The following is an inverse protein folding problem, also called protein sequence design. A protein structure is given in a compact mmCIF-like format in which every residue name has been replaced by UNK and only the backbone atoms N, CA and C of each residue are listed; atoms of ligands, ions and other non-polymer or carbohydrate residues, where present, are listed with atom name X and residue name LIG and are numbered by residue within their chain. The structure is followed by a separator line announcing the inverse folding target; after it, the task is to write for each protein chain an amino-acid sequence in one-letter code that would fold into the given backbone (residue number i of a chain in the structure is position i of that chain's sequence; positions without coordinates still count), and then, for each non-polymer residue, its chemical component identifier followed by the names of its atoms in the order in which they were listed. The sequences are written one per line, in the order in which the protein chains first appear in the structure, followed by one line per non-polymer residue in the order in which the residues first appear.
data_IF_659773103926
#
_entry.id   IF_659773103926
#
_cell.length_a   1.000
_cell.length_b   1.000
_cell.length_c   1.000
_cell.angle_alpha   90.00
_cell.angle_beta   90.00
_cell.angle_gamma   90.00
#
_symmetry.space_group_name_H-M   'P 1'
#
loop_
_entity.id
_entity.type
_entity.pdbx_description
1 polymer ?
#
# COMPACT_ATOMS: atom_id res chain seq x y z
N UNK A 1 -14.50 -14.38 -17.65
CA UNK A 1 -13.28 -15.17 -17.52
C UNK A 1 -14.01 -16.08 -16.55
N UNK A 2 -12.88 -17.03 -16.74
CA UNK A 2 -13.22 -18.86 -15.74
C UNK A 2 -12.12 -18.08 -14.52
N UNK A 3 -12.61 -18.03 -13.39
CA UNK A 3 -11.39 -17.72 -11.97
C UNK A 3 -11.00 -19.40 -11.90
N UNK A 4 -9.30 -19.91 -11.89
CA UNK A 4 -8.91 -20.77 -11.37
C UNK A 4 -9.31 -21.33 -9.97
N UNK A 5 -9.07 -22.25 -10.14
CA UNK A 5 -10.09 -23.31 -8.81
C UNK A 5 -8.82 -22.73 -7.59
N UNK A 6 -7.35 -22.37 -7.68
CA UNK A 6 -6.58 -21.80 -6.84
C UNK A 6 -7.07 -20.39 -6.09
N UNK A 7 -8.01 -19.75 -6.39
CA UNK A 7 -8.50 -18.92 -5.71
C UNK A 7 -9.93 -18.96 -5.26
N UNK A 8 -9.96 -19.92 -4.20
CA UNK A 8 -11.01 -19.96 -3.80
C UNK A 8 -10.68 -19.95 -2.41
N UNK A 9 -11.93 -19.86 -1.45
CA UNK A 9 -12.69 -19.30 -0.06
C UNK A 9 -12.29 -18.27 0.56
N UNK A 10 -11.90 -17.58 1.74
CA UNK A 10 -12.48 -16.38 2.36
C UNK A 10 -12.36 -15.20 1.57
N UNK A 11 -10.67 -15.25 0.98
CA UNK A 11 -10.15 -13.95 0.65
C UNK A 11 -11.00 -13.85 -0.90
N UNK A 12 -11.47 -14.59 -1.68
CA UNK A 12 -11.98 -14.39 -2.42
C UNK A 12 -13.38 -14.11 -2.50
N UNK A 13 -13.92 -14.86 -1.56
CA UNK A 13 -15.72 -13.67 -0.97
C UNK A 13 -15.51 -13.03 -0.50
N UNK A 14 -14.62 -11.92 0.29
CA UNK A 14 -14.24 -11.01 0.91
C UNK A 14 -14.12 -9.91 -0.55
N UNK A 15 -13.47 -10.06 -1.09
CA UNK A 15 -13.11 -9.89 -2.33
C UNK A 15 -14.18 -9.16 -3.43
N UNK A 16 -15.15 -10.14 -3.86
CA UNK A 16 -16.10 -10.23 -4.16
C UNK A 16 -17.65 -9.89 -3.42
N UNK A 17 -17.74 -9.82 -2.27
CA UNK A 17 -18.52 -9.19 -1.44
C UNK A 17 -17.96 -7.54 -1.11
N UNK A 18 -16.55 -7.10 -1.27
CA UNK A 18 -16.25 -5.83 -1.34
C UNK A 18 -16.64 -4.99 -2.86
N UNK A 19 -16.47 -5.81 -3.55
CA UNK A 19 -16.53 -5.38 -5.31
C UNK A 19 -18.45 -4.91 -5.44
N UNK A 20 -18.79 -6.19 -5.00
CA UNK A 20 -20.27 -6.01 -5.01
C UNK A 20 -20.74 -4.68 -4.23
N UNK A 21 -20.30 -3.94 -3.30
CA UNK A 21 -21.15 -3.08 -2.01
C UNK A 21 -20.16 -2.03 -2.83
N UNK A 22 -18.90 -1.54 -3.18
CA UNK A 22 -18.77 -0.65 -3.81
C UNK A 22 -19.50 -0.63 -5.35
N UNK A 23 -19.91 -1.42 -6.30
CA UNK A 23 -19.99 -0.95 -7.45
C UNK A 23 -22.15 -0.68 -7.26
N UNK A 24 -22.14 -1.12 -6.09
CA UNK A 24 -24.17 -0.77 -6.06
C UNK A 24 -23.70 0.54 -5.23
N UNK A 25 -22.86 0.87 -4.07
CA UNK A 25 -22.70 1.92 -3.39
C UNK A 25 -22.89 3.34 -4.36
N UNK A 26 -21.57 2.87 -5.53
CA UNK A 26 -21.17 4.47 -6.29
C UNK A 26 -22.43 4.37 -7.50
N UNK A 27 -23.68 3.43 -7.25
CA UNK A 27 -24.70 4.21 -7.87
C UNK A 27 -25.63 4.90 -7.15
N UNK A 28 -25.69 5.66 -6.16
CA UNK A 28 -25.94 6.32 -5.55
C UNK A 28 -25.13 7.47 -4.77
N UNK A 29 -24.24 7.97 -5.94
CA UNK A 29 -23.87 9.31 -5.64
C UNK A 29 -25.23 9.97 -6.72
N UNK A 30 -25.15 10.01 -7.32
CA UNK A 30 -26.29 10.64 -8.69
C UNK A 30 -27.77 10.50 -7.78
N UNK A 31 -28.37 12.23 -7.38
CA UNK A 31 -29.27 11.77 -6.59
C UNK A 31 -30.76 11.95 -7.15
N UNK A 32 -31.01 12.04 -8.40
CA UNK A 32 -32.29 11.10 -8.47
C UNK A 32 -32.20 9.48 -8.52
N UNK A 33 -31.40 9.16 -9.10
CA UNK A 33 -31.19 7.68 -8.97
C UNK A 33 -31.44 7.39 -7.68
N UNK A 34 -30.54 8.30 -6.48
CA UNK A 34 -30.46 7.84 -5.38
C UNK A 34 -31.67 7.48 -4.92
N UNK A 35 -32.41 8.47 -4.82
CA UNK A 35 -33.46 9.09 -4.36
C UNK A 35 -34.49 7.86 -4.12
N UNK A 36 -34.87 7.91 -5.65
CA UNK A 36 -35.80 6.82 -5.98
C UNK A 36 -35.83 5.51 -5.78
N UNK A 37 -34.86 4.75 -6.15
CA UNK A 37 -34.21 3.78 -5.57
C UNK A 37 -33.88 3.36 -4.31
N UNK A 38 -33.59 4.36 -3.20
CA UNK A 38 -33.23 4.43 -1.94
C UNK A 38 -34.69 4.15 -0.93
N UNK A 39 -35.66 4.94 -1.80
CA UNK A 39 -37.06 5.21 -0.95
C UNK A 39 -37.53 3.67 -1.14
N UNK A 40 -37.91 2.67 -2.12
CA UNK A 40 -37.99 2.19 -3.07
C UNK A 40 -37.15 0.46 -2.50
N UNK A 41 -36.36 0.97 -1.89
CA UNK A 41 -35.25 -0.11 -1.47
C UNK A 41 -34.95 -1.08 -2.81
N UNK A 42 -34.99 -0.87 -3.91
CA UNK A 42 -34.86 -1.13 -5.15
C UNK A 42 -33.26 -0.68 -5.50
N UNK A 43 -32.36 -2.10 -6.27
CA UNK A 43 -31.65 -2.05 -6.86
C UNK A 43 -31.61 -0.94 -8.41
N UNK A 44 -30.60 -0.35 -8.85
CA UNK A 44 -30.64 0.17 -9.79
C UNK A 44 -29.74 -0.87 -11.19
N UNK A 45 -30.59 -0.55 -12.34
CA UNK A 45 -30.48 -1.48 -13.26
C UNK A 45 -28.91 -1.83 -13.62
N UNK A 46 -27.72 -2.87 -14.09
CA UNK A 46 -26.73 -2.77 -14.34
C UNK A 46 -26.80 -2.84 -15.85
N UNK A 47 -25.27 -2.65 -16.09
CA UNK A 47 -24.38 -3.10 -15.22
C UNK A 47 -23.44 -2.04 -14.10
N UNK A 48 -23.52 -1.85 -12.86
CA UNK A 48 -22.71 -1.76 -12.34
C UNK A 48 -20.70 -1.66 -11.99
N UNK A 49 -20.55 -0.51 -12.63
CA UNK A 49 -19.08 -0.49 -12.47
C UNK A 49 -18.51 0.14 -10.91
N UNK A 50 -17.27 -1.27 -10.83
CA UNK A 50 -16.76 -0.71 -9.67
C UNK A 50 -15.63 0.39 -9.80
N UNK A 51 -15.54 0.95 -8.82
CA UNK A 51 -14.39 2.29 -8.27
C UNK A 51 -12.69 1.71 -8.24
N UNK A 52 -12.21 2.61 -7.45
CA UNK A 52 -10.59 2.63 -7.31
C UNK A 52 -10.87 1.81 -5.41
N UNK A 53 -11.56 1.62 -4.78
CA UNK A 53 -12.07 0.37 -3.77
C UNK A 53 -11.81 -0.98 -4.33
N UNK A 54 -12.36 -1.20 -5.14
CA UNK A 54 -12.61 -2.47 -6.09
C UNK A 54 -11.09 -2.48 -6.52
N UNK A 55 -10.48 -1.79 -7.75
CA UNK A 55 -9.44 -1.91 -8.15
C UNK A 55 -7.97 -1.91 -7.32
N UNK A 56 -7.70 -0.95 -5.94
CA UNK A 56 -6.96 -1.40 -5.22
C UNK A 56 -7.38 -3.02 -4.23
N UNK A 57 -8.56 -3.17 -3.91
CA UNK A 57 -8.69 -4.14 -3.19
C UNK A 57 -7.91 -5.56 -3.77
N UNK A 58 -8.52 -5.68 -5.85
CA UNK A 58 -7.58 -6.16 -6.78
C UNK A 58 -6.25 -6.59 -6.04
N UNK A 59 -5.61 -5.36 -6.34
CA UNK A 59 -4.34 -5.44 -5.86
C UNK A 59 -3.86 -5.61 -4.83
N UNK A 60 -4.32 -5.56 -3.74
CA UNK A 60 -3.84 -6.39 -2.56
C UNK A 60 -4.15 -7.96 -2.77
N UNK A 61 -5.54 -7.90 -3.48
CA UNK A 61 -5.66 -9.67 -3.48
C UNK A 61 -4.64 -10.35 -4.66
N UNK A 62 -4.17 -9.57 -5.37
CA UNK A 62 -3.20 -10.44 -6.36
C UNK A 62 -1.80 -10.53 -5.35
N UNK A 63 -1.34 -9.77 -5.12
CA UNK A 63 -0.01 -9.56 -4.24
C UNK A 63 -0.30 -11.00 -3.42
N UNK A 64 -1.52 -10.96 -2.78
CA UNK A 64 -1.45 -12.13 -1.58
C UNK A 64 -1.33 -13.25 -2.21
N UNK A 65 -2.01 -13.22 -3.76
CA UNK A 65 -2.28 -14.63 -4.18
C UNK A 65 -1.30 -15.44 -4.85
N UNK A 66 -0.16 -14.17 -5.18
CA UNK A 66 1.12 -14.81 -5.66
C UNK A 66 2.14 -14.85 -4.96
N UNK A 67 1.89 -14.60 -3.53
CA UNK A 67 3.04 -14.72 -2.73
C UNK A 67 3.08 -15.73 -1.51
N UNK A 68 1.53 -15.44 -1.15
CA UNK A 68 1.38 -15.94 -0.08
C UNK A 68 1.76 -14.64 1.11
N UNK A 69 2.09 -13.79 1.01
CA UNK A 69 2.82 -12.46 1.84
C UNK A 69 2.97 -11.50 1.13
N UNK A 70 2.30 -10.12 1.51
CA UNK A 70 2.13 -8.49 0.68
C UNK A 70 3.42 -8.35 1.09
N UNK A 71 4.65 -7.67 -0.01
CA UNK A 71 5.27 -6.88 -0.38
C UNK A 71 5.31 -6.20 -0.54
N UNK A 72 5.33 -4.84 0.46
CA UNK A 72 5.07 -3.34 0.42
C UNK A 72 5.45 -3.07 -0.82
N UNK A 73 6.93 -3.37 -1.44
CA UNK A 73 7.44 -3.04 -2.82
C UNK A 73 7.25 -2.87 -4.02
N UNK A 74 6.84 -4.38 -3.94
CA UNK A 74 5.83 -4.75 -4.94
C UNK A 74 3.86 -4.22 -4.98
N UNK A 75 3.59 -4.46 -4.29
CA UNK A 75 2.28 -3.91 -3.89
C UNK A 75 1.97 -2.15 -4.58
N UNK A 76 3.10 -1.71 -4.17
CA UNK A 76 2.85 0.09 -4.19
C UNK A 76 3.35 -0.22 -5.89
N UNK A 77 3.95 -0.67 -6.51
CA UNK A 77 4.37 -0.99 -7.88
C UNK A 77 3.14 -1.52 -8.49
N UNK A 78 2.65 -2.21 -7.59
CA UNK A 78 1.34 -2.65 -8.23
C UNK A 78 0.12 -1.55 -8.20
N UNK A 79 0.00 -0.96 -7.46
CA UNK A 79 -0.91 0.19 -7.07
C UNK A 79 -0.69 1.11 -8.72
N UNK A 80 0.77 1.42 -8.52
CA UNK A 80 1.03 2.55 -9.62
C UNK A 80 0.98 2.11 -10.66
N UNK A 81 1.27 0.39 -11.41
CA UNK A 81 0.90 -0.12 -12.31
C UNK A 81 -0.38 0.22 -12.90
N UNK A 82 -1.09 -0.45 -11.97
CA UNK A 82 -3.07 -0.61 -12.40
C UNK A 82 -4.06 0.32 -12.49
N UNK A 83 -3.08 1.75 -11.78
CA UNK A 83 -3.85 2.43 -11.92
C UNK A 83 -4.80 3.41 -12.43
N UNK A 84 -5.67 3.23 -12.64
CA UNK A 84 -6.93 3.74 -13.83
C UNK A 84 -6.78 5.29 -13.73
N UNK A 85 -7.05 5.95 -14.03
CA UNK A 85 -7.92 7.43 -13.37
C UNK A 85 -8.78 7.92 -13.60
N UNK A 86 -9.54 6.76 -14.10
CA UNK A 86 -11.20 7.35 -14.37
C UNK A 86 -12.09 6.32 -13.14
N UNK A 87 -11.19 5.44 -12.50
CA UNK A 87 -11.71 4.80 -11.25
C UNK A 87 -12.04 5.36 -10.30
N UNK A 88 -12.24 6.84 -10.19
CA UNK A 88 -12.58 7.62 -8.79
C UNK A 88 -11.74 8.29 -7.49
N UNK A 89 -10.62 7.80 -8.19
CA UNK A 89 -9.39 7.78 -7.08
C UNK A 89 -9.37 9.79 -6.76
N UNK A 90 -9.20 9.36 -5.32
CA UNK A 90 -8.98 11.06 -4.89
C UNK A 90 -7.98 11.91 -5.82
N UNK A 91 -7.75 13.10 -6.02
CA UNK A 91 -6.74 13.72 -6.28
C UNK A 91 -5.34 14.06 -5.84
N UNK A 92 -5.01 13.76 -4.88
CA UNK A 92 -3.68 13.41 -3.96
C UNK A 92 -3.03 12.00 -4.46
N UNK A 93 -4.26 10.87 -4.48
CA UNK A 93 -3.96 9.30 -4.60
C UNK A 93 -3.52 9.36 -6.17
N UNK A 94 -4.46 10.02 -7.12
CA UNK A 94 -4.26 10.19 -8.55
C UNK A 94 -2.78 10.76 -8.85
N UNK A 95 -2.05 12.03 -7.85
CA UNK A 95 -0.60 12.75 -8.16
C UNK A 95 0.46 11.67 -7.68
N UNK A 96 0.20 11.25 -6.40
CA UNK A 96 0.75 9.83 -5.80
C UNK A 96 0.94 8.78 -7.09
N UNK A 97 0.36 7.92 -7.37
CA UNK A 97 0.26 6.90 -8.01
C UNK A 97 1.02 6.68 -9.57
N UNK A 98 0.61 8.16 -10.19
CA UNK A 98 1.16 8.78 -11.17
C UNK A 98 2.65 8.66 -11.13
N UNK A 99 3.18 9.72 -9.86
CA UNK A 99 4.53 10.00 -10.11
C UNK A 99 5.46 8.83 -9.78
N UNK A 100 4.81 7.78 -9.15
CA UNK A 100 5.16 6.88 -8.71
C UNK A 100 6.01 6.07 -10.17
N UNK A 101 4.88 5.61 -10.95
CA UNK A 101 4.11 5.04 -12.35
C UNK A 101 5.91 5.70 -13.36
N UNK A 102 5.76 7.32 -13.21
CA UNK A 102 6.86 7.54 -13.58
C UNK A 102 8.41 7.61 -12.94
N UNK A 103 8.80 6.27 -12.27
CA UNK A 103 9.77 6.67 -11.71
C UNK A 103 10.26 7.46 -10.55
N UNK A 104 9.54 7.75 -9.76
CA UNK A 104 9.18 8.61 -8.23
C UNK A 104 9.51 7.52 -7.02
N UNK A 105 10.38 7.58 -6.23
CA UNK A 105 10.38 7.53 -4.76
C UNK A 105 9.22 7.44 -4.03
N UNK A 106 8.53 6.30 -4.11
CA UNK A 106 7.28 6.06 -3.39
C UNK A 106 6.84 6.09 -2.07
N UNK A 107 7.89 5.67 -1.34
CA UNK A 107 8.43 6.02 0.58
C UNK A 107 8.32 7.40 0.64
N UNK A 108 9.29 8.21 -0.36
CA UNK A 108 9.55 9.71 -0.34
C UNK A 108 8.51 10.37 -0.66
N UNK A 109 7.83 10.34 -1.94
CA UNK A 109 6.30 10.85 -2.44
C UNK A 109 5.29 10.66 -1.16
N UNK A 110 4.86 9.22 -0.79
CA UNK A 110 3.88 9.18 0.38
C UNK A 110 3.87 9.62 1.60
N UNK A 111 5.21 9.96 2.37
CA UNK A 111 5.68 10.76 3.13
C UNK A 111 5.54 11.99 3.03
N UNK A 112 5.56 13.10 1.84
CA UNK A 112 5.70 14.31 1.29
C UNK A 112 4.31 14.90 1.04
N UNK A 113 2.98 13.98 1.13
CA UNK A 113 1.46 14.14 0.99
C UNK A 113 1.12 15.29 2.57
N UNK A 114 0.50 16.12 2.11
CA UNK A 114 0.10 16.97 2.83
C UNK A 114 1.02 17.47 4.32
N UNK A 115 1.92 18.56 3.28
CA UNK A 115 2.87 19.08 3.89
C UNK A 115 3.73 17.82 5.08
N UNK A 116 3.78 16.71 5.07
CA UNK A 116 4.60 15.75 5.88
C UNK A 116 3.55 14.82 6.42
N UNK A 117 2.31 15.60 7.08
CA UNK A 117 1.66 14.43 7.91
C UNK A 117 1.08 13.46 7.43
N UNK A 118 0.86 13.39 5.64
CA UNK A 118 0.69 11.70 4.91
C UNK A 118 -0.82 11.72 5.31
N UNK A 119 -1.77 10.85 4.56
CA UNK A 119 -2.57 10.84 4.39
C UNK A 119 -3.42 9.96 5.33
N UNK A 120 -4.55 10.88 5.72
CA UNK A 120 -5.30 9.97 6.80
C UNK A 120 -6.47 9.61 5.71
N UNK A 121 -6.73 9.25 4.52
CA UNK A 121 -8.08 9.17 4.52
C UNK A 121 -8.09 8.05 4.27
N UNK A 122 -9.31 7.25 3.79
CA UNK A 122 -10.00 5.87 4.47
C UNK A 122 -9.39 5.11 2.87
N UNK A 123 -8.86 5.10 2.24
CA UNK A 123 -8.15 4.77 0.94
C UNK A 123 -7.35 2.84 1.52
N UNK A 124 -6.86 3.15 2.32
CA UNK A 124 -6.06 1.92 3.47
C UNK A 124 -6.86 0.98 4.11
N UNK A 125 -7.97 1.58 4.22
CA UNK A 125 -9.05 0.76 5.12
C UNK A 125 -9.67 -0.12 4.21
N UNK A 126 -10.84 0.54 2.84
CA UNK A 126 -10.99 0.24 1.68
C UNK A 126 -10.70 -1.02 0.82
N UNK A 127 -9.88 -1.10 0.72
CA UNK A 127 -9.29 -2.46 -0.02
C UNK A 127 -8.59 -3.68 0.72
N UNK A 128 -9.19 -3.81 2.24
CA UNK A 128 -8.00 -4.86 2.89
C UNK A 128 -8.50 -6.02 3.80
N UNK A 129 -10.06 -5.90 3.30
CA UNK A 129 -11.28 -7.19 3.74
C UNK A 129 -10.30 -8.10 3.36
N UNK A 130 -9.99 -8.21 1.54
CA UNK A 130 -9.53 -9.95 1.59
C UNK A 130 -8.22 -10.09 2.03
N UNK A 131 -7.52 -9.56 2.41
CA UNK A 131 -6.21 -9.43 3.21
C UNK A 131 -6.07 -9.96 4.62
N UNK A 132 -7.44 -9.20 5.44
CA UNK A 132 -7.59 -10.16 6.96
C UNK A 132 -8.49 -11.04 6.75
N UNK A 133 -9.05 -11.49 5.66
CA UNK A 133 -10.18 -12.66 5.15
C UNK A 133 -9.26 -14.07 5.30
N UNK A 134 -7.88 -14.37 5.15
CA UNK A 134 -6.89 -15.44 5.48
C UNK A 134 -6.22 -15.33 6.91
N UNK A 135 -6.28 -14.46 7.61
CA UNK A 135 -6.02 -14.51 8.79
C UNK A 135 -6.92 -15.39 10.23
N UNK A 136 -7.66 -16.02 9.42
CA UNK A 136 -8.93 -16.46 10.59
C UNK A 136 -8.81 -16.90 11.57
N UNK A 137 -7.64 -17.75 11.56
CA UNK A 137 -6.88 -18.39 12.49
C UNK A 137 -6.38 -17.94 13.51
N UNK A 138 -5.42 -16.57 12.80
CA UNK A 138 -5.09 -15.41 14.06
C UNK A 138 -5.45 -14.13 13.51
N UNK A 139 -6.04 -13.37 13.99
CA UNK A 139 -6.61 -11.78 13.91
C UNK A 139 -5.35 -10.99 14.18
N UNK A 140 -4.86 -11.39 15.00
CA UNK A 140 -3.52 -10.46 16.03
C UNK A 140 -2.78 -10.81 14.24
N UNK A 141 -2.27 -11.78 14.03
CA UNK A 141 -1.55 -11.78 13.01
C UNK A 141 -1.96 -10.78 11.57
N UNK A 142 -2.84 -10.66 11.07
CA UNK A 142 -3.62 -9.34 10.54
C UNK A 142 -3.56 -8.28 10.70
N UNK A 143 -2.79 -7.84 11.59
CA UNK A 143 -2.61 -6.39 12.41
C UNK A 143 -0.84 -5.97 11.75
N UNK A 144 0.20 -6.42 11.32
CA UNK A 144 1.43 -6.02 10.81
C UNK A 144 0.98 -6.13 8.91
N UNK A 145 0.52 -6.62 8.03
CA UNK A 145 0.55 -7.08 6.61
C UNK A 145 -0.63 -6.04 6.50
N UNK A 146 -2.09 -5.68 7.63
CA UNK A 146 -2.96 -4.47 7.17
C UNK A 146 -2.11 -3.28 7.11
N UNK A 147 -1.47 -2.89 8.35
CA UNK A 147 -0.35 -1.92 8.37
C UNK A 147 0.51 -1.86 7.24
N UNK A 148 1.06 -2.88 6.66
CA UNK A 148 2.10 -2.82 5.87
C UNK A 148 1.23 -2.22 3.97
N UNK A 149 0.28 -2.94 3.86
CA UNK A 149 -0.55 -2.38 3.20
C UNK A 149 -0.62 -0.58 2.53
N UNK A 150 -0.64 -0.32 4.23
CA UNK A 150 -1.24 1.51 4.39
C UNK A 150 -0.20 2.31 3.48
N UNK A 151 0.87 2.28 4.03
CA UNK A 151 2.37 2.69 4.16
C UNK A 151 2.77 2.59 2.59
N UNK A 152 2.24 2.29 1.56
CA UNK A 152 2.26 3.02 0.17
C UNK A 152 1.64 4.71 -0.11
N UNK A 153 0.43 4.63 0.88
CA UNK A 153 0.03 5.52 0.09
C UNK A 153 -0.68 6.77 1.19
N UNK A 154 -0.91 5.85 2.68
CA UNK A 154 -1.53 6.34 3.86
C UNK A 154 -0.50 5.85 4.70
N UNK A 155 0.67 7.05 5.21
CA UNK A 155 1.50 7.02 5.87
C UNK A 155 0.85 7.68 7.41
N UNK A 156 -0.47 8.31 7.17
CA UNK A 156 -0.78 8.76 8.58
C UNK A 156 -1.52 7.37 9.26
N UNK A 157 -0.72 7.53 10.62
CA UNK A 157 -1.64 6.56 11.66
C UNK A 157 -3.19 6.11 11.80
N UNK A 158 -4.12 7.32 11.48
CA UNK A 158 -5.53 7.01 11.84
C UNK A 158 -5.64 6.00 10.93
N UNK A 159 -5.18 6.36 9.30
CA UNK A 159 -5.40 5.58 8.34
C UNK A 159 -5.24 4.04 8.26
N UNK A 160 -3.94 4.18 8.57
CA UNK A 160 -3.11 2.43 9.32
C UNK A 160 -4.11 2.03 10.34
N UNK A 161 -4.45 2.75 11.36
CA UNK A 161 -5.97 2.27 11.96
C UNK A 161 -6.54 1.67 11.37
N UNK A 162 -7.51 2.43 10.78
CA UNK A 162 -8.56 2.07 9.73
C UNK A 162 -8.32 0.56 9.15
N UNK A 163 -6.71 0.74 7.99
CA UNK A 163 -7.13 -0.62 7.75
C UNK A 163 -6.66 -1.80 8.60
N UNK A 164 -6.43 -1.68 9.41
CA UNK A 164 -5.71 -2.66 10.65
C UNK A 164 -7.65 -3.41 11.03
N UNK A 165 -8.41 -1.92 11.35
CA UNK A 165 -9.19 -2.36 11.99
C UNK A 165 -10.61 -3.13 10.88
N UNK A 166 -10.66 -2.81 9.50
CA UNK A 166 -11.41 -3.94 8.90
C UNK A 166 -10.35 -5.39 8.65
N UNK A 167 -9.09 -5.21 8.56
CA UNK A 167 -8.52 -6.44 8.07
C UNK A 167 -9.08 -7.55 9.57
N UNK A 168 -9.13 -6.75 10.72
CA UNK A 168 -9.15 -7.70 11.79
C UNK A 168 -10.59 -7.86 11.89
N UNK A 169 -11.70 -6.99 11.45
CA UNK A 169 -13.17 -7.69 11.21
C UNK A 169 -13.35 -8.45 10.40
N UNK A 170 -12.40 -8.80 9.21
CA UNK A 170 -12.69 -9.73 8.15
C UNK A 170 -12.12 -10.84 8.34
N UNK A 171 -11.18 -10.83 9.57
CA UNK A 171 -10.49 -12.46 9.90
C UNK A 171 -11.47 -13.06 10.73
N UNK A 172 -12.08 -12.35 11.74
CA UNK A 172 -12.99 -12.50 13.26
C UNK A 172 -14.56 -12.95 12.04
N UNK A 173 -14.53 -12.14 11.18
CA UNK A 173 -15.77 -12.56 10.59
C UNK A 173 -15.59 -13.80 9.56
N UNK A 174 -14.75 -14.50 8.94
CA UNK A 174 -14.59 -15.94 8.84
C UNK A 174 -14.23 -16.91 9.92
N UNK A 175 -13.84 -16.41 11.09
CA UNK A 175 -13.39 -17.19 12.38
C UNK A 175 -14.91 -17.88 12.97
N UNK A 176 -15.89 -16.99 12.53
CA UNK A 176 -17.18 -17.09 12.65
C UNK A 176 -18.33 -17.54 12.25
N UNK A 177 -17.37 -17.72 11.44
CA UNK A 177 -18.06 -19.52 10.18
C UNK A 177 -17.74 -20.60 11.33
N UNK A 178 -17.00 -20.38 11.85
CA UNK A 178 -17.28 -21.85 13.24
C UNK A 178 -17.45 -21.28 14.27
N UNK A 179 -17.10 -20.59 15.08
CA UNK A 179 -16.92 -19.97 16.01
C UNK A 179 -17.68 -18.28 16.60
N UNK A 180 -19.45 -19.09 16.59
CA UNK A 180 -19.98 -17.92 16.65
C UNK A 180 -20.12 -16.62 17.47
N UNK A 181 -20.33 -15.21 17.15
CA UNK A 181 -20.45 -14.04 17.90
C UNK A 181 -21.24 -13.50 17.92
N UNK A 182 -20.98 -12.35 18.67
CA UNK A 182 -22.06 -11.29 18.62
C UNK A 182 -22.04 -9.57 18.07
N UNK A 183 -22.69 -9.10 17.36
CA UNK A 183 -22.40 -7.71 16.92
C UNK A 183 -21.37 -7.19 17.93
N UNK A 184 -21.63 -6.81 19.44
CA UNK A 184 -20.86 -5.75 20.08
C UNK A 184 -19.23 -6.83 20.65
N UNK A 185 -19.40 -7.98 20.71
CA UNK A 185 -18.61 -8.93 21.03
C UNK A 185 -17.41 -8.91 19.72
N UNK A 186 -17.78 -8.62 18.53
CA UNK A 186 -17.30 -8.74 17.20
C UNK A 186 -16.54 -7.52 17.30
N UNK A 187 -16.98 -6.16 17.59
CA UNK A 187 -16.54 -4.78 17.54
C UNK A 187 -15.94 -4.58 18.88
N UNK A 188 -16.13 -5.20 20.04
CA UNK A 188 -14.99 -5.24 21.28
C UNK A 188 -13.80 -5.86 20.43
N UNK A 189 -13.95 -7.33 19.88
CA UNK A 189 -12.51 -7.81 19.38
C UNK A 189 -11.61 -7.14 18.52
N UNK A 190 -11.86 -6.61 17.44
CA UNK A 190 -11.27 -5.39 16.47
C UNK A 190 -10.62 -4.49 17.35
N UNK A 191 -11.80 -3.86 18.25
CA UNK A 191 -11.06 -2.65 19.05
C UNK A 191 -9.74 -2.83 20.04
N UNK A 192 -9.99 -4.51 20.24
CA UNK A 192 -8.68 -4.83 21.33
C UNK A 192 -6.98 -4.86 20.24
N UNK A 193 -7.65 -5.15 19.01
CA UNK A 193 -6.48 -5.18 17.96
C UNK A 193 -6.22 -3.92 17.43
N UNK A 194 -7.14 -3.24 17.31
CA UNK A 194 -6.94 -1.84 16.63
C UNK A 194 -5.81 -1.16 17.87
N UNK A 195 -5.05 -0.12 16.92
CA UNK A 195 -4.19 0.88 17.66
C UNK A 195 -4.78 1.62 18.61
N UNK A 196 -4.31 3.10 19.82
CA UNK A 196 -5.05 3.99 20.57
C UNK A 196 -5.33 4.86 19.53
N UNK A 197 -6.38 5.40 19.01
CA UNK A 197 -6.45 6.59 18.09
C UNK A 197 -8.42 6.76 17.86
N UNK A 198 -8.40 7.65 16.88
CA UNK A 198 -9.86 7.62 16.89
C UNK A 198 -10.47 6.75 16.38
N UNK A 199 -9.95 5.89 15.27
CA UNK A 199 -10.74 4.95 14.79
C UNK A 199 -11.31 3.74 15.72
N UNK A 200 -10.23 3.29 16.90
CA UNK A 200 -10.51 2.52 18.02
C UNK A 200 -11.60 3.47 19.08
N UNK A 201 -11.82 4.45 19.16
CA UNK A 201 -12.79 4.92 19.84
C UNK A 201 -13.78 5.31 19.58
N UNK A 202 -13.80 5.54 17.85
CA UNK A 202 -15.10 4.95 17.30
C UNK A 202 -15.68 3.86 17.37
N UNK A 203 -15.05 2.93 17.36
CA UNK A 203 -15.62 1.13 17.35
C UNK A 203 -16.31 0.91 18.92
N UNK A 204 -15.14 1.91 19.91
CA UNK A 204 -16.49 1.49 21.36
C UNK A 204 -17.64 2.46 21.09
N UNK A 205 -17.58 3.13 20.48
CA UNK A 205 -18.87 4.18 20.34
C UNK A 205 -20.11 3.26 19.21
N UNK A 206 -19.62 2.62 18.30
CA UNK A 206 -20.16 2.10 17.29
C UNK A 206 -20.79 0.43 18.21
N UNK A 207 -20.41 0.37 19.05
CA UNK A 207 -20.49 -1.09 20.04
C UNK A 207 -21.83 -0.46 20.89
N UNK A 208 -21.65 0.80 21.02
CA UNK A 208 -22.86 1.14 22.19
C UNK A 208 -24.52 1.66 21.17
N UNK A 209 -24.34 1.47 20.36
CA UNK A 209 -25.16 2.00 18.96
C UNK A 209 -25.76 0.80 18.16
N UNK A 210 -25.50 -0.34 18.40
CA UNK A 210 -26.05 -1.45 18.13
C UNK A 210 -27.47 -2.22 18.26
N UNK A 211 -28.01 -1.60 19.33
CA UNK A 211 -29.60 -1.77 19.88
C UNK A 211 -30.23 -0.86 19.65
N UNK A 212 -29.69 0.44 19.72
CA UNK A 212 -30.74 1.66 19.88
C UNK A 212 -30.42 2.47 18.80
N UNK A 213 -30.05 2.58 17.84
CA UNK A 213 -29.97 3.55 16.55
C UNK A 213 -29.87 2.90 15.61
N UNK A 214 -31.08 3.35 14.24
CA UNK A 214 -31.03 3.18 13.16
C UNK A 214 -29.58 3.50 12.28
N UNK A 215 -29.91 4.02 10.53
CA UNK A 215 -28.35 3.42 10.30
C UNK A 215 -28.27 4.93 10.01
N UNK A 216 -28.80 6.07 10.05
CA UNK A 216 -28.92 7.38 9.70
C UNK A 216 -28.16 8.22 11.24
N UNK A 217 -28.90 7.85 12.63
CA UNK A 217 -28.19 8.02 13.98
C UNK A 217 -27.05 7.61 14.27
N UNK A 218 -26.66 6.20 13.58
CA UNK A 218 -25.24 5.64 13.71
C UNK A 218 -24.63 6.37 13.09
N UNK A 219 -24.59 6.64 11.77
CA UNK A 219 -23.94 7.69 10.70
C UNK A 219 -23.95 8.91 11.60
N UNK A 220 -24.71 9.73 11.97
CA UNK A 220 -24.59 10.81 12.55
C UNK A 220 -23.38 10.98 14.06
N UNK A 221 -23.14 10.30 14.54
CA UNK A 221 -22.26 10.30 15.70
C UNK A 221 -21.23 10.06 15.09
N UNK A 222 -20.86 8.41 13.98
CA UNK A 222 -20.03 7.33 13.91
C UNK A 222 -19.44 8.38 12.75
N UNK A 223 -20.04 9.26 11.68
CA UNK A 223 -19.75 9.82 10.14
C UNK A 223 -20.44 8.83 9.32
N UNK A 224 -19.87 8.81 8.09
CA UNK A 224 -20.20 8.16 7.25
C UNK A 224 -19.05 8.51 5.76
N UNK A 225 -18.39 8.70 6.26
CA UNK A 225 -17.32 9.07 5.36
C UNK A 225 -16.84 10.41 4.08
N UNK A 226 -18.00 10.97 4.44
CA UNK A 226 -17.91 12.57 4.08
C UNK A 226 -17.31 13.08 4.22
N UNK A 227 -16.25 12.94 4.99
CA UNK A 227 -14.81 13.39 5.20
C UNK A 227 -13.66 12.57 4.79
N UNK A 228 -13.97 11.55 4.17
CA UNK A 228 -13.11 10.68 3.37
C UNK A 228 -11.58 10.77 4.37
N UNK A 229 -12.42 10.35 5.18
CA UNK A 229 -11.10 9.99 6.20
C UNK A 229 -11.51 8.46 7.01
N UNK A 230 -10.55 7.63 7.00
CA UNK A 230 -10.49 6.58 8.11
C UNK A 230 -11.54 6.71 9.42
N UNK A 231 -11.47 7.41 10.48
CA UNK A 231 -11.99 7.90 11.48
C UNK A 231 -13.49 7.82 11.22
N UNK A 232 -13.38 8.96 9.70
CA UNK A 232 -15.13 9.22 9.79
C UNK A 232 -15.88 7.83 8.86
N UNK A 233 -15.36 7.18 8.42
CA UNK A 233 -15.69 5.88 7.81
C UNK A 233 -15.63 4.60 8.72
N UNK A 234 -14.99 4.26 9.00
CA UNK A 234 -14.52 2.79 9.59
C UNK A 234 -15.09 2.34 10.36
N UNK A 235 -15.74 3.03 11.34
CA UNK A 235 -16.08 2.68 12.70
C UNK A 235 -18.33 2.73 12.34
N UNK A 236 -18.34 3.52 11.39
CA UNK A 236 -19.58 3.03 10.59
C UNK A 236 -20.07 2.07 10.03
N UNK A 237 -18.95 1.64 9.15
CA UNK A 237 -18.84 0.19 7.60
C UNK A 237 -18.77 -0.80 8.72
N UNK A 238 -17.98 -0.58 9.88
CA UNK A 238 -17.68 -1.76 10.83
C UNK A 238 -18.92 -1.90 11.61
N UNK A 239 -19.89 -0.94 11.65
CA UNK A 239 -21.40 -1.28 12.37
C UNK A 239 -22.41 -1.78 12.10
N UNK A 240 -22.13 -1.27 10.23
CA UNK A 240 -23.18 -2.05 9.40
C UNK A 240 -22.40 -3.41 9.42
N UNK A 241 -21.22 -3.93 9.13
CA UNK A 241 -21.01 -4.72 9.03
C UNK A 241 -21.17 -6.19 10.25
N UNK A 242 -21.26 -5.74 11.43
CA UNK A 242 -20.75 -6.14 12.78
C UNK A 242 -22.67 -6.35 13.33
N UNK A 243 -23.71 -5.59 12.81
CA UNK A 243 -24.83 -5.12 12.99
C UNK A 243 -25.50 -6.53 12.05
N UNK A 244 -25.50 -6.55 10.99
CA UNK A 244 -26.08 -7.81 9.80
C UNK A 244 -24.76 -8.62 9.13
N UNK A 245 -23.69 -9.37 10.16
CA UNK A 245 -23.00 -10.27 9.61
C UNK A 245 -23.16 -11.36 9.33
N UNK A 246 -24.27 -11.85 8.95
CA UNK A 246 -25.11 -12.72 8.49
C UNK A 246 -26.03 -12.27 7.37
N UNK A 247 -25.96 -11.08 7.17
CA UNK A 247 -26.96 -10.49 6.20
C UNK A 247 -26.26 -9.61 5.38
N UNK A 248 -25.93 -9.77 4.17
CA UNK A 248 -25.37 -9.50 3.30
C UNK A 248 -25.90 -7.67 2.38
N UNK A 249 -27.20 -8.32 1.89
CA UNK A 249 -28.09 -7.04 1.80
C UNK A 249 -28.08 -6.17 2.79
N UNK A 250 -28.69 -6.83 3.83
CA UNK A 250 -28.79 -5.93 5.29
C UNK A 250 -27.65 -4.57 5.44
N UNK A 251 -26.47 -5.46 5.36
CA UNK A 251 -25.07 -4.59 5.37
C UNK A 251 -24.77 -3.82 4.84
N UNK A 252 -25.33 -4.18 3.41
CA UNK A 252 -24.85 -2.76 2.36
C UNK A 252 -26.18 -1.84 2.52
N UNK A 253 -27.22 -2.72 2.42
CA UNK A 253 -28.21 -1.28 2.83
C UNK A 253 -28.42 -0.28 3.89
N UNK A 254 -28.09 -0.69 5.06
CA UNK A 254 -27.44 0.06 6.00
C UNK A 254 -26.21 0.98 5.49
N UNK A 255 -25.25 0.99 5.07
CA UNK A 255 -24.19 1.57 4.40
C UNK A 255 -25.15 2.67 3.09
N UNK A 256 -25.52 2.30 2.28
CA UNK A 256 -26.44 3.41 1.99
C UNK A 256 -27.16 4.23 1.98
N UNK A 257 -27.72 3.70 3.70
CA UNK A 257 -29.20 4.39 3.64
C UNK A 257 -28.68 5.97 4.57
N UNK A 258 -26.97 5.67 4.98
CA UNK A 258 -27.05 6.79 5.79
C UNK A 258 -26.01 8.41 4.80
N UNK A 259 -26.01 7.95 3.29
CA UNK A 259 -25.30 8.83 2.43
C UNK A 259 -23.53 9.10 2.98
N UNK A 260 -23.08 9.92 2.18
CA UNK A 260 -21.84 10.13 2.17
C UNK A 260 -20.52 9.29 1.63
N UNK A 261 -20.10 8.79 2.06
CA UNK A 261 -19.27 8.06 0.92
C UNK A 261 -19.28 6.75 0.77
N UNK A 262 -20.35 6.66 0.17
CA UNK A 262 -21.65 5.43 0.10
C UNK A 262 -20.49 3.95 -0.70
N UNK A 263 -20.28 4.16 -1.56
CA UNK A 263 -19.49 3.15 -2.36
C UNK A 263 -18.42 2.18 -1.11
N UNK A 264 -17.48 2.97 -0.48
CA UNK A 264 -16.39 2.99 0.88
C UNK A 264 -16.93 2.36 1.66
N UNK A 265 -18.09 2.89 2.24
CA UNK A 265 -18.81 2.51 3.36
C UNK A 265 -19.09 0.92 2.79
N UNK A 266 -19.84 0.84 1.86
CA UNK A 266 -20.56 -0.44 0.91
C UNK A 266 -19.67 -1.37 1.02
N UNK A 267 -18.48 -0.90 0.61
CA UNK A 267 -17.09 -1.92 0.33
C UNK A 267 -16.69 -2.33 0.93
N UNK A 268 -16.33 -1.82 2.06
CA UNK A 268 -15.95 -2.07 3.78
C UNK A 268 -16.92 -3.11 4.35
N UNK A 269 -18.12 -2.87 4.66
CA UNK A 269 -19.00 -3.41 5.39
C UNK A 269 -19.49 -5.08 4.52
N UNK A 270 -19.64 -4.85 2.91
CA UNK A 270 -19.92 -5.58 2.11
C UNK A 270 -18.42 -6.37 2.22
N UNK A 271 -16.98 -6.40 2.23
CA UNK A 271 -15.97 -7.24 2.26
C UNK A 271 -16.08 -7.89 3.33
N UNK A 272 -16.48 -7.43 4.66
CA UNK A 272 -16.36 -8.27 6.18
C UNK A 272 -17.52 -8.99 6.22
N UNK A 273 -18.45 -8.71 5.53
CA UNK A 273 -19.98 -9.59 5.68
C UNK A 273 -19.78 -10.35 4.37
N UNK A 274 -19.43 -10.28 3.19
CA UNK A 274 -18.88 -11.91 2.22
C UNK A 274 -17.51 -12.69 2.94
N UNK A 275 -16.93 -12.29 3.87
CA UNK A 275 -16.13 -12.75 4.52
C UNK A 275 -16.61 -14.09 5.85
N UNK A 276 -17.69 -13.31 6.66
CA UNK A 276 -18.72 -14.41 7.01
C UNK A 276 -19.37 -15.40 5.80
N UNK A 277 -20.53 -14.75 5.31
CA UNK A 277 -21.21 -15.26 4.31
C UNK A 277 -21.20 -16.31 3.13
N UNK A 278 -19.72 -16.13 3.23
CA UNK A 278 -19.29 -16.41 1.13
C UNK A 278 -20.18 -15.62 0.17
N UNK A 279 -19.62 -15.62 -0.59
CA UNK A 279 -20.49 -15.39 -1.93
C UNK A 279 -21.97 -15.51 -1.94
N UNK A 280 -22.22 -17.10 -1.35
CA UNK A 280 -23.57 -17.45 -1.32
C UNK A 280 -24.26 -16.36 -0.41
N UNK A 281 -23.71 -15.48 0.36
CA UNK A 281 -24.94 -14.74 1.05
C UNK A 281 -25.01 -13.40 0.20
N UNK A 282 -24.10 -13.33 -1.08
CA UNK A 282 -25.24 -12.12 -1.76
C UNK A 282 -25.99 -12.76 -3.03
N UNK A 283 -27.24 -11.93 -3.45
CA UNK A 283 -27.91 -11.83 -3.87
C UNK A 283 -27.22 -12.34 -5.43
N UNK A 284 -27.44 -13.42 -5.92
CA UNK A 284 -27.21 -13.67 -7.23
C UNK A 284 -27.30 -12.36 -8.46
N UNK A 285 -28.63 -12.00 -8.34
CA UNK A 285 -28.43 -10.82 -9.61
C UNK A 285 -27.74 -9.54 -9.29
N UNK A 286 -27.46 -9.35 -8.40
CA UNK A 286 -26.72 -8.62 -8.01
C UNK A 286 -24.50 -8.49 -8.24
N UNK A 287 -24.49 -9.78 -7.88
CA UNK A 287 -23.24 -10.34 -8.69
C UNK A 287 -23.57 -10.57 -10.00
N UNK A 288 -24.67 -10.78 -10.68
CA UNK A 288 -24.29 -10.62 -12.32
C UNK A 288 -24.26 -9.11 -12.75
N UNK A 289 -25.31 -7.76 -12.19
CA UNK A 289 -25.20 -7.03 -12.65
C UNK A 289 -23.78 -5.88 -12.39
N UNK A 290 -22.39 -6.47 -11.00
CA UNK A 290 -21.51 -5.66 -11.01
C UNK A 290 -20.38 -6.29 -12.07
N UNK A 291 -19.95 -5.02 -12.30
CA UNK A 291 -18.91 -5.40 -13.52
C UNK A 291 -17.76 -6.72 -13.00
N UNK A 292 -17.35 -7.35 -13.75
CA UNK A 292 -16.71 -8.39 -13.16
C UNK A 292 -14.85 -8.10 -13.25
N UNK A 293 -14.87 -8.91 -12.13
CA UNK A 293 -13.46 -8.08 -11.32
C UNK A 293 -12.11 -8.39 -12.50
N UNK A 294 -11.14 -7.77 -12.56
CA UNK A 294 -10.39 -7.88 -14.10
C UNK A 294 -9.40 -9.23 -13.75
N UNK A 295 -8.78 -9.79 -15.02
CA UNK A 295 -8.18 -10.94 -15.22
C UNK A 295 -6.67 -11.17 -14.47
N UNK A 296 -5.91 -9.79 -14.28
CA UNK A 296 -4.90 -9.82 -13.73
C UNK A 296 -5.05 -10.63 -12.58
N UNK A 297 -6.09 -9.76 -11.30
CA UNK A 297 -6.36 -9.88 -10.09
C UNK A 297 -6.08 -11.33 -9.66
N UNK A 298 -6.37 -12.72 -10.87
CA UNK A 298 -6.17 -14.08 -10.39
C UNK A 298 -4.53 -14.32 -10.39
N UNK A 299 -3.38 -13.87 -10.24
CA UNK A 299 -2.41 -14.43 -9.99
C UNK A 299 -1.98 -15.47 -10.00
N UNK A 300 -1.57 -16.33 -10.99
CA UNK A 300 -0.86 -17.56 -10.41
C UNK A 300 0.02 -17.55 -9.53
N UNK A 301 0.22 -18.18 -8.38
CA UNK A 301 1.38 -18.55 -6.76
C UNK A 301 2.96 -18.60 -7.53
N UNK A 302 3.27 -17.89 -7.37
CA UNK A 302 4.86 -17.82 -7.28
C UNK A 302 5.28 -19.03 -6.98
N UNK A 303 5.40 -20.12 -8.10
CA UNK A 303 6.01 -21.53 -7.44
C UNK A 303 7.88 -20.50 -6.81
N UNK A 304 7.93 -21.09 -5.29
CA UNK A 304 9.45 -20.70 -5.18
C UNK A 304 10.08 -21.50 -5.89
N UNK A 305 11.37 -20.72 -6.91
CA UNK A 305 12.30 -21.48 -7.39
C UNK A 305 13.30 -21.78 -6.58
N UNK A 306 14.11 -22.60 -7.39
CA UNK A 306 15.60 -22.96 -6.35
C UNK A 306 16.49 -21.53 -6.40
N UNK A 307 16.47 -21.21 -5.14
CA UNK A 307 16.83 -19.68 -5.03
C UNK A 307 18.36 -19.81 -4.69
N UNK A 308 19.15 -20.45 -6.18
CA UNK A 308 20.55 -19.53 -5.81
C UNK A 308 20.70 -18.29 -6.56
N UNK A 309 20.27 -17.18 -5.47
CA UNK A 309 20.09 -16.00 -5.11
C UNK A 309 21.95 -15.35 -4.88
N UNK A 310 22.41 -15.24 -5.58
CA UNK A 310 23.64 -14.35 -5.32
C UNK A 310 23.42 -12.87 -4.47
N UNK A 311 23.84 -13.55 -3.15
CA UNK A 311 23.47 -11.97 -2.69
C UNK A 311 24.08 -10.49 -3.21
N UNK A 312 23.23 -9.43 -3.52
CA UNK A 312 23.86 -8.28 -3.56
C UNK A 312 24.66 -7.35 -2.78
N UNK A 313 25.57 -6.94 -3.01
CA UNK A 313 26.70 -6.76 -2.45
C UNK A 313 26.56 -5.11 -2.31
N UNK A 314 26.36 -4.22 -1.38
CA UNK A 314 26.00 -2.88 -1.46
C UNK A 314 27.46 -1.99 -1.11
N UNK A 315 27.88 -1.44 -1.92
CA UNK A 315 29.14 -0.23 -1.57
C UNK A 315 29.35 -0.40 0.15
N UNK A 316 30.69 -0.31 0.43
CA UNK A 316 30.78 -0.16 2.09
C UNK A 316 31.24 1.33 2.34
N UNK A 317 30.86 1.94 3.20
CA UNK A 317 31.26 2.85 3.66
C UNK A 317 33.55 3.07 4.11
N UNK A 318 33.86 4.02 3.75
CA UNK A 318 35.80 3.82 4.00
C UNK A 318 35.62 5.44 4.53
N UNK A 319 36.81 5.27 5.30
CA UNK A 319 37.54 6.30 5.62
C UNK A 319 37.40 7.74 4.69
N UNK A 320 37.12 8.75 4.98
CA UNK A 320 37.03 9.46 4.15
C UNK A 320 38.51 10.31 4.29
N UNK A 321 39.71 10.71 3.06
CA UNK A 321 40.97 10.64 3.30
C UNK A 321 41.13 12.40 3.56
N UNK A 322 42.37 12.61 4.33
CA UNK A 322 42.44 14.28 4.25
C UNK A 322 43.13 14.32 3.19
N UNK A 323 42.44 15.37 2.36
CA UNK A 323 42.78 15.67 1.26
C UNK A 323 42.35 16.85 0.88
N UNK A 324 43.06 18.05 0.14
CA UNK A 324 42.27 19.29 0.03
C UNK A 324 42.92 19.59 -1.83
N UNK A 325 42.23 19.37 -2.24
CA UNK A 325 42.76 20.38 -3.98
C UNK A 325 42.62 21.69 -3.91
N UNK A 326 43.32 22.13 -4.63
CA UNK A 326 43.02 23.51 -5.27
C UNK A 326 41.91 23.48 -6.42
N UNK A 327 41.99 24.53 -6.71
CA UNK A 327 40.69 24.65 -8.43
C UNK A 327 41.27 24.00 -9.36
N UNK A 328 42.52 24.09 -9.65
CA UNK A 328 43.27 23.61 -10.62
C UNK A 328 42.79 22.58 -10.62
N UNK A 329 43.50 21.54 -9.36
CA UNK A 329 43.37 19.96 -8.99
C UNK A 329 41.92 19.28 -9.45
N UNK A 330 40.98 19.94 -8.72
CA UNK A 330 40.07 19.87 -8.71
C UNK A 330 39.54 19.80 -10.30
N UNK A 331 39.55 20.73 -11.08
CA UNK A 331 39.25 21.18 -12.89
C UNK A 331 39.69 19.32 -13.19
N UNK A 332 41.31 19.40 -13.07
CA UNK A 332 41.53 18.13 -13.67
C UNK A 332 40.98 16.95 -13.27
N UNK A 333 40.63 16.60 -12.03
CA UNK A 333 39.78 15.21 -11.78
C UNK A 333 38.53 15.46 -12.35
N UNK A 334 37.68 16.33 -12.22
CA UNK A 334 36.56 16.97 -13.37
C UNK A 334 36.67 16.40 -14.59
N UNK A 335 37.73 16.84 -15.52
CA UNK A 335 37.66 16.71 -16.99
C UNK A 335 38.36 15.04 -16.94
N UNK A 336 38.18 14.01 -15.51
CA UNK A 336 38.78 13.08 -16.00
C UNK A 336 40.32 12.77 -16.64
N UNK A 337 40.91 12.37 -15.38
CA UNK A 337 42.24 11.32 -15.32
C UNK A 337 42.23 9.60 -16.00
N UNK A 338 43.37 9.35 -16.83
CA UNK A 338 43.51 8.72 -17.43
C UNK A 338 44.84 8.01 -17.06
N UNK A 339 44.95 7.11 -16.95
CA UNK A 339 46.28 6.01 -16.30
C UNK A 339 46.12 4.78 -16.78
N UNK A 340 47.85 4.06 -17.30
CA UNK A 340 47.34 2.47 -17.87
C UNK A 340 46.28 1.49 -16.54
N UNK A 341 46.40 1.89 -15.68
CA UNK A 341 46.00 1.15 -14.66
C UNK A 341 44.35 1.57 -14.15
N UNK A 342 44.45 2.75 -13.82
CA UNK A 342 43.10 3.56 -13.50
C UNK A 342 42.50 4.36 -14.11
N UNK A 343 41.46 4.85 -14.40
CA UNK A 343 41.08 5.86 -14.75
C UNK A 343 39.80 6.33 -13.99
N UNK A 344 39.62 7.97 -14.09
CA UNK A 344 38.48 8.93 -12.75
C UNK A 344 37.18 8.95 -13.69
N UNK A 345 36.11 9.19 -13.30
CA UNK A 345 34.47 9.68 -13.74
C UNK A 345 34.36 10.58 -12.90
N UNK A 346 33.83 11.52 -13.11
CA UNK A 346 33.16 12.29 -12.36
C UNK A 346 31.27 12.90 -12.54
N UNK A 347 30.74 13.22 -11.81
CA UNK A 347 29.06 13.14 -11.83
C UNK A 347 28.66 13.66 -10.57
N UNK A 348 27.94 15.13 -10.41
CA UNK A 348 27.04 15.65 -10.31
C UNK A 348 28.00 15.62 -8.25
N UNK A 349 29.57 15.92 -8.47
CA UNK A 349 30.27 16.29 -7.27
C UNK A 349 30.70 14.89 -6.44
N UNK A 350 30.50 13.95 -7.17
CA UNK A 350 31.12 12.80 -6.63
C UNK A 350 32.26 12.05 -7.80
N UNK A 351 33.58 11.71 -7.46
CA UNK A 351 34.45 10.94 -8.04
C UNK A 351 34.84 9.75 -7.65
N UNK A 352 34.36 9.30 -8.78
CA UNK A 352 34.70 7.61 -8.73
C UNK A 352 36.25 7.55 -9.74
N UNK A 353 36.88 6.31 -8.59
CA UNK A 353 38.04 5.76 -9.24
C UNK A 353 37.66 4.04 -10.03
N UNK A 354 37.99 4.11 -11.37
CA UNK A 354 37.90 2.74 -11.96
C UNK A 354 39.02 2.41 -12.32
N UNK A 355 39.02 0.72 -12.60
CA UNK A 355 39.90 -0.05 -13.13
C UNK A 355 39.81 0.43 -14.33
N UNK A 356 41.07 0.60 -15.35
CA UNK A 356 41.14 0.91 -16.24
C UNK A 356 40.99 -0.42 -17.55
N UNK A 357 41.41 -1.29 -17.08
CA UNK A 357 41.04 -2.89 -17.45
C UNK A 357 39.33 -3.27 -17.63
N UNK A 358 38.82 -3.05 -16.83
CA UNK A 358 37.31 -3.81 -16.81
C UNK A 358 36.46 -2.49 -16.27
N UNK A 359 36.91 -1.48 -15.84
CA UNK A 359 36.06 -0.17 -15.76
C UNK A 359 35.27 -0.45 -14.51
N UNK A 360 35.42 -1.01 -14.18
CA UNK A 360 34.91 -1.34 -12.71
C UNK A 360 35.22 -0.50 -11.85
N UNK A 361 34.12 0.35 -11.31
CA UNK A 361 34.32 1.15 -10.00
C UNK A 361 35.17 0.10 -8.98
N UNK A 362 36.13 1.43 -8.24
CA UNK A 362 37.21 0.71 -7.00
C UNK A 362 36.33 1.33 -5.79
N UNK A 363 36.37 2.72 -5.92
CA UNK A 363 35.76 3.66 -4.90
C UNK A 363 35.02 4.39 -5.31
N UNK A 364 34.40 5.86 -4.50
CA UNK A 364 33.83 6.82 -4.56
C UNK A 364 33.32 7.76 -4.13
N UNK A 365 33.83 8.88 -4.20
CA UNK A 365 34.49 10.10 -3.46
C UNK A 365 33.37 11.25 -3.33
N UNK A 366 32.44 11.63 -2.63
CA UNK A 366 31.86 12.50 -2.63
C UNK A 366 32.66 13.76 -2.04
N UNK A 367 32.67 14.76 -2.91
CA UNK A 367 33.90 16.17 -3.00
C UNK A 367 32.85 17.28 -2.72
N UNK A 368 33.29 18.74 -1.80
CA UNK A 368 32.23 19.33 -2.00
C UNK A 368 33.83 20.60 -1.89
N UNK A 369 33.15 21.66 -2.11
CA UNK A 369 33.86 22.85 -2.00
C UNK A 369 34.11 23.59 -0.64
N UNK A 370 35.07 24.43 -0.37
CA UNK A 370 35.24 24.89 1.33
C UNK A 370 35.88 26.09 1.50
N UNK A 371 36.24 26.82 1.83
CA UNK A 371 36.84 27.92 1.81
C UNK A 371 38.46 28.04 1.24
N UNK A 372 39.04 26.35 2.03
CA UNK A 372 40.55 26.24 1.72
C UNK A 372 40.41 25.33 0.25
N UNK A 373 39.73 25.17 -0.36
CA UNK A 373 39.40 24.23 -1.39
C UNK A 373 38.44 23.03 -1.75
N UNK A 374 38.75 22.05 -2.33
CA UNK A 374 38.05 20.96 -2.34
C UNK A 374 38.10 19.87 -1.40
N UNK A 375 37.38 19.31 -1.04
CA UNK A 375 37.54 18.27 -0.36
C UNK A 375 36.54 17.01 0.03
N UNK A 376 36.95 16.18 -0.19
CA UNK A 376 36.19 14.76 -0.24
C UNK A 376 35.81 14.71 1.80
N UNK A 377 34.13 14.73 1.35
CA UNK A 377 33.44 14.59 2.71
C UNK A 377 32.42 13.16 2.85
N UNK A 378 32.70 12.39 1.74
CA UNK A 378 32.10 10.37 2.10
C UNK A 378 32.92 10.01 1.47
N UNK A 379 33.15 8.48 1.29
CA UNK A 379 33.81 7.76 0.81
C UNK A 379 33.32 6.31 0.80
N UNK A 380 33.04 6.15 -0.49
CA UNK A 380 32.17 4.39 -0.35
C UNK A 380 33.17 3.52 -1.24
N UNK A 381 33.15 2.06 -1.35
CA UNK A 381 33.85 1.47 -1.56
C UNK A 381 33.21 -0.32 -1.88
N UNK A 382 33.64 -0.14 -3.30
CA UNK A 382 33.29 -1.50 -3.46
C UNK A 382 33.36 -2.84 -3.13
N UNK A 383 32.05 -3.38 -2.79
CA UNK A 383 32.21 -4.87 -1.94
C UNK A 383 32.13 -6.01 -2.77
N UNK A 384 31.93 -5.94 -3.71
CA UNK A 384 32.62 -7.70 -4.29
C UNK A 384 33.70 -7.65 -4.83
N UNK A 385 33.94 -9.09 -3.90
CA UNK A 385 35.88 -9.22 -3.95
C UNK A 385 35.85 -9.67 -5.15
N UNK A 386 35.88 -9.82 -5.98
CA UNK A 386 36.42 -10.01 -7.50
C UNK A 386 36.89 -8.96 -8.02
N UNK A 387 35.78 -7.85 -7.79
CA UNK A 387 36.09 -6.50 -8.48
C UNK A 387 37.20 -5.56 -7.48
N UNK A 388 37.32 -5.85 -6.07
CA UNK A 388 38.44 -5.29 -5.20
C UNK A 388 38.56 -6.73 -4.19
N UNK A 389 39.78 -6.59 -4.32
CA UNK A 389 40.49 -8.19 -3.78
C UNK A 389 41.17 -7.21 -2.09
N UNK A 390 40.76 -6.26 -1.65
CA UNK A 390 41.29 -5.53 -0.49
C UNK A 390 42.25 -4.30 -0.35
N UNK A 391 42.41 -2.82 0.37
CA UNK A 391 42.83 -1.70 0.42
C UNK A 391 44.34 -1.39 -0.20
N UNK A 392 44.57 -1.16 -1.65
CA UNK A 392 45.40 0.25 -1.42
C UNK A 392 44.95 1.29 -0.63
N UNK A 393 45.63 1.71 -0.03
CA UNK A 393 45.36 3.43 0.58
C UNK A 393 44.79 3.89 -0.35
N UNK A 394 43.44 4.47 -0.13
CA UNK A 394 42.90 5.47 -1.30
C UNK A 394 43.30 6.74 -1.63
N UNK A 395 44.39 7.24 -1.18
CA UNK A 395 45.60 8.17 -0.97
C UNK A 395 46.49 7.90 -2.42
N UNK A 396 46.80 6.54 -1.75
CA UNK A 396 48.29 6.07 -3.01
C UNK A 396 47.53 5.56 -4.53
N UNK A 397 46.06 5.41 -4.51
CA UNK A 397 45.99 5.27 -5.93
C UNK A 397 45.61 6.47 -6.46
N UNK A 398 45.03 7.32 -5.50
CA UNK A 398 45.13 8.65 -6.36
C UNK A 398 46.32 9.41 -6.94
N UNK A 399 46.99 9.49 -5.86
CA UNK A 399 48.53 9.61 -5.89
C UNK A 399 49.09 8.69 -7.19
N UNK A 400 49.19 7.81 -7.66
CA UNK A 400 49.76 6.84 -9.09
C UNK A 400 48.81 7.36 -10.12
N UNK A 401 47.64 7.69 -10.12
CA UNK A 401 46.94 8.14 -11.56
C UNK A 401 47.37 9.06 -11.68
N UNK A 402 47.40 10.32 -10.31
CA UNK A 402 48.12 11.53 -11.08
C UNK A 402 49.26 11.43 -11.00
N UNK A 403 50.37 10.36 -10.81
CA UNK A 403 51.76 10.16 -11.75
C UNK A 403 51.76 9.78 -13.14
N UNK A 404 50.98 8.59 -13.29
CA UNK A 404 50.76 8.13 -14.38
C UNK A 404 50.20 9.19 -15.54
N UNK A 405 49.83 10.31 -14.94
CA UNK A 405 49.12 11.58 -16.41
C UNK A 405 50.44 12.40 -16.04
N UNK A 406 51.18 12.48 -15.89
CA UNK A 406 52.26 13.34 -15.62
C UNK A 406 53.81 12.78 -16.91
N UNK A 407 53.58 11.64 -17.31
CA UNK A 407 54.20 11.22 -18.17
C UNK A 407 53.86 11.03 -19.09
#
# INVERSE_FOLDING_TARGET
MTIPSVHAGPALDALRGLSVGDALGAQFFVPDTARAHLDARTVPPGPWPWTDDTEMACSVYAALAERGTVDGFDLTHAFARRHDFDRGYGPAANRLLRLIREGGDARRLAAELFDGQGSFGNGAAMRVAPLGAVYAHDPAAAVRPAADTAAPTHTHPQAVDGAIAVAVAAALAVRARTEPTTPARLLAAVAALTPPGAVRAGLGEAAGLLGAAGPREAAAVLGNGSRTSAADTVPYALWCAARNLDDYPAAVWDAITAGGDVDTVAAIAGGVVAARTGTAGIPAAWLAATEPLPGWAFAEPLRPAPVHLTPIRLPRPHPVPDLCWSDHHWHRWRTGLHGPRWLTRTAEGVLALHRADTGDAVWSLTVRADKDGWRPVDALVEAHPAHFAGPPRLVEALLEVEQDTAR
#
